data_IF_487891392291
#
_entry.id   IF_487891392291
#
_cell.length_a   1.000
_cell.length_b   1.000
_cell.length_c   1.000
_cell.angle_alpha   90.00
_cell.angle_beta   90.00
_cell.angle_gamma   90.00
#
_symmetry.space_group_name_H-M   'P 1'
#
loop_
_entity.id
_entity.type
_entity.pdbx_description
1 polymer ?
#
# COMPACT_ATOMS: atom_id res chain seq x y z
N UNK A 1 10.73 -13.25 -3.08
CA UNK A 1 9.81 -12.39 -2.84
C UNK A 1 10.11 -10.94 -3.38
N UNK A 2 11.64 -10.90 -3.13
CA UNK A 2 12.34 -9.48 -3.53
C UNK A 2 11.33 -8.88 -5.13
N UNK A 3 11.39 -9.59 -5.87
CA UNK A 3 10.95 -9.25 -7.14
C UNK A 3 9.39 -9.05 -7.14
N UNK A 4 8.91 -9.72 -6.06
CA UNK A 4 7.50 -9.29 -6.19
C UNK A 4 7.36 -7.68 -5.43
N UNK A 5 7.70 -7.65 -4.23
CA UNK A 5 7.84 -6.45 -3.68
C UNK A 5 8.31 -5.86 -4.34
N UNK A 6 9.49 -5.73 -5.32
CA UNK A 6 9.81 -4.33 -6.23
C UNK A 6 8.38 -4.44 -7.16
N UNK A 7 8.12 -4.89 -7.73
CA UNK A 7 7.06 -5.04 -8.73
C UNK A 7 5.61 -4.08 -8.57
N UNK A 8 5.41 -4.60 -7.24
CA UNK A 8 3.76 -4.10 -6.40
C UNK A 8 4.59 -2.71 -6.09
N UNK A 9 5.86 -2.28 -5.77
CA UNK A 9 6.45 -0.90 -5.13
C UNK A 9 6.37 0.06 -6.68
N UNK A 10 6.54 -0.56 -8.13
CA UNK A 10 7.13 0.09 -9.03
C UNK A 10 6.59 1.38 -9.78
N UNK A 11 6.60 2.60 -9.16
CA UNK A 11 5.68 3.87 -9.24
C UNK A 11 5.62 4.12 -10.48
N UNK A 12 5.29 4.89 -11.28
CA UNK A 12 5.97 4.94 -12.77
C UNK A 12 6.01 6.39 -12.26
N UNK A 13 7.30 6.86 -13.39
CA UNK A 13 8.04 8.39 -12.90
C UNK A 13 8.93 8.14 -11.61
N UNK A 14 8.89 7.28 -10.88
CA UNK A 14 10.00 6.90 -9.65
C UNK A 14 10.82 5.76 -9.85
N UNK A 15 10.19 4.66 -10.02
CA UNK A 15 10.85 3.38 -10.70
C UNK A 15 10.78 2.84 -11.88
N UNK A 16 11.45 1.71 -12.44
CA UNK A 16 11.42 1.28 -13.31
C UNK A 16 10.35 0.24 -13.40
N UNK A 17 9.45 0.06 -14.50
CA UNK A 17 8.25 -1.63 -14.51
C UNK A 17 9.79 -2.56 -14.44
N UNK A 18 8.55 -3.70 -13.74
CA UNK A 18 9.39 -5.13 -13.63
C UNK A 18 8.90 -6.08 -14.22
N UNK A 19 9.28 -7.10 -15.32
CA UNK A 19 9.37 -7.48 -15.30
C UNK A 19 9.57 -9.05 -14.69
N UNK A 20 8.03 -9.96 -14.84
CA UNK A 20 7.77 -10.70 -13.54
C UNK A 20 7.04 -12.11 -14.12
N UNK A 21 7.39 -13.02 -14.67
CA UNK A 21 6.70 -14.63 -15.48
C UNK A 21 6.17 -14.05 -16.81
N UNK A 22 7.21 -12.90 -17.39
CA UNK A 22 6.62 -12.32 -18.87
C UNK A 22 5.73 -11.28 -18.57
N UNK A 23 5.09 -10.74 -17.66
CA UNK A 23 4.51 -9.53 -17.39
C UNK A 23 4.95 -8.78 -17.07
N UNK A 24 4.73 -7.32 -17.95
CA UNK A 24 5.43 -6.04 -17.69
C UNK A 24 4.65 -5.26 -16.33
N UNK A 25 5.22 -5.57 -15.00
CA UNK A 25 4.15 -4.65 -13.83
C UNK A 25 4.42 -3.67 -13.19
N UNK A 26 3.70 -2.82 -12.99
CA UNK A 26 3.65 -1.63 -12.33
C UNK A 26 3.04 -1.47 -10.43
N UNK A 27 3.43 -0.62 -9.90
CA UNK A 27 2.59 -0.09 -9.04
C UNK A 27 1.49 -0.42 -8.53
N UNK A 28 1.22 -1.42 -7.44
CA UNK A 28 -0.15 -1.65 -7.15
C UNK A 28 -1.41 -1.16 -6.77
N UNK A 29 -0.78 0.21 -6.02
CA UNK A 29 -0.91 1.50 -5.49
C UNK A 29 -2.40 2.32 -6.73
N UNK A 30 -1.86 1.94 -7.85
CA UNK A 30 -2.92 2.70 -8.89
C UNK A 30 -3.88 1.80 -9.04
N UNK A 31 -3.87 0.87 -9.13
CA UNK A 31 -5.36 0.12 -9.39
C UNK A 31 -5.97 -0.76 -8.56
N UNK A 32 -4.92 -1.15 -6.84
CA UNK A 32 -5.89 -1.93 -5.91
C UNK A 32 -5.11 -1.28 -4.19
N UNK A 33 -5.49 0.04 -4.66
CA UNK A 33 -4.46 0.45 -3.05
C UNK A 33 -5.01 0.21 -1.69
N UNK A 34 -5.78 -0.68 -1.69
CA UNK A 34 -5.98 -1.60 -0.28
C UNK A 34 -6.43 -2.71 -0.63
N UNK A 35 -5.47 -3.82 -0.90
CA UNK A 35 -6.64 -5.07 -1.86
C UNK A 35 -7.71 -5.99 -0.73
N UNK A 36 -8.15 -5.30 0.27
CA UNK A 36 -8.41 -5.96 1.04
C UNK A 36 -9.25 -7.20 0.68
N UNK A 37 -10.54 -6.70 -0.39
CA UNK A 37 -11.50 -7.62 -1.31
C UNK A 37 -10.61 -9.12 -1.63
N UNK A 38 -9.26 -9.13 -1.62
CA UNK A 38 -8.42 -10.37 -2.09
C UNK A 38 -8.71 -11.12 -0.98
N UNK A 39 -8.80 -10.58 0.37
CA UNK A 39 -9.06 -11.86 1.38
C UNK A 39 -10.48 -11.93 1.79
N UNK A 40 -11.29 -12.04 1.39
CA UNK A 40 -12.75 -12.32 1.68
C UNK A 40 -13.04 -13.82 2.22
N UNK A 41 -12.36 -14.26 1.16
CA UNK A 41 -12.97 -15.62 1.61
C UNK A 41 -11.49 -16.52 2.47
N UNK A 42 -10.61 -15.76 3.43
CA UNK A 42 -9.51 -16.40 3.73
C UNK A 42 -9.56 -15.68 5.20
N UNK A 43 -10.90 -14.88 5.58
CA UNK A 43 -10.48 -14.20 6.96
C UNK A 43 -12.03 -13.97 7.36
N UNK A 44 -12.21 -14.26 8.65
CA UNK A 44 -13.60 -14.02 9.27
C UNK A 44 -13.60 -12.38 9.66
N UNK A 45 -12.40 -11.56 10.16
CA UNK A 45 -12.00 -10.20 10.51
C UNK A 45 -10.69 -10.07 9.56
N UNK A 46 -11.31 -8.43 8.95
CA UNK A 46 -10.16 -7.97 7.93
C UNK A 46 -10.13 -6.77 8.58
N UNK A 47 -8.77 -6.35 8.57
CA UNK A 47 -8.23 -4.73 9.08
C UNK A 47 -7.47 -4.30 7.69
N UNK A 48 -8.04 -3.16 6.98
CA UNK A 48 -7.48 -2.34 6.18
C UNK A 48 -7.10 -1.42 6.63
N UNK A 49 -5.98 -0.41 6.33
CA UNK A 49 -5.04 0.56 6.71
C UNK A 49 -5.23 1.50 5.55
N UNK A 50 -5.72 2.65 5.58
CA UNK A 50 -5.97 3.64 4.37
C UNK A 50 -4.86 4.20 4.89
N UNK A 51 -3.78 5.06 3.93
CA UNK A 51 -2.73 6.07 4.62
C UNK A 51 -3.12 7.36 3.59
N UNK A 52 -3.85 6.88 2.42
CA UNK A 52 -4.10 7.98 1.72
C UNK A 52 -5.18 9.11 2.37
N UNK A 53 -6.03 8.79 3.05
CA UNK A 53 -7.27 9.31 3.97
C UNK A 53 -6.66 11.19 4.87
N UNK A 54 -7.38 11.56 4.12
CA UNK A 54 -7.07 13.10 4.49
C UNK A 54 -7.58 13.21 6.22
N UNK A 55 -6.85 13.42 7.37
CA UNK A 55 -7.36 13.31 8.73
C UNK A 55 -8.90 13.98 9.01
N UNK A 56 -9.46 13.12 8.98
CA UNK A 56 -11.01 13.64 9.59
C UNK A 56 -10.98 14.16 11.07
N UNK A 57 -10.99 15.67 11.34
CA UNK A 57 -11.18 16.25 12.41
C UNK A 57 -11.56 15.70 13.68
N UNK A 58 -12.01 13.98 13.85
CA UNK A 58 -11.85 13.30 14.87
C UNK A 58 -10.43 12.76 15.06
N UNK A 59 -9.92 13.90 16.15
CA UNK A 59 -8.50 13.44 16.92
C UNK A 59 -7.30 13.11 16.16
N UNK A 60 -6.88 14.34 15.24
CA UNK A 60 -5.39 14.48 15.64
C UNK A 60 -4.59 14.42 16.71
N UNK A 61 -4.11 13.42 17.38
CA UNK A 61 -3.04 13.78 18.21
C UNK A 61 -2.25 14.46 17.87
N UNK A 62 -1.82 15.60 18.59
CA UNK A 62 0.02 16.08 17.84
C UNK A 62 0.70 15.63 18.04
N UNK A 63 1.61 15.28 17.25
CA UNK A 63 2.88 14.05 17.30
C UNK A 63 3.37 15.12 18.46
N UNK A 64 3.87 14.82 19.57
CA UNK A 64 4.71 14.84 20.60
C UNK A 64 6.38 14.98 20.23
N UNK A 65 6.97 15.98 21.13
CA UNK A 65 8.39 15.65 20.76
C UNK A 65 9.15 14.35 20.74
N UNK A 66 8.35 13.27 21.91
CA UNK A 66 9.02 12.02 22.17
C UNK A 66 8.53 11.12 20.86
N UNK A 67 7.74 11.63 19.68
CA UNK A 67 7.66 10.53 18.16
C UNK A 67 8.80 10.95 17.59
N UNK A 68 9.44 12.17 17.41
CA UNK A 68 9.82 12.98 16.63
C UNK A 68 11.58 12.82 17.18
N UNK A 69 11.63 11.95 18.45
CA UNK A 69 13.15 11.47 18.96
C UNK A 69 13.35 9.72 18.12
#
# INVERSE_FOLDING_TARGET
LHSALAASAAIPAVFRPVVRNGCLLIDGGIYNPVPFDLLEKDADIIIAIDVVGAPSDAERKHPTTVDLM
#
